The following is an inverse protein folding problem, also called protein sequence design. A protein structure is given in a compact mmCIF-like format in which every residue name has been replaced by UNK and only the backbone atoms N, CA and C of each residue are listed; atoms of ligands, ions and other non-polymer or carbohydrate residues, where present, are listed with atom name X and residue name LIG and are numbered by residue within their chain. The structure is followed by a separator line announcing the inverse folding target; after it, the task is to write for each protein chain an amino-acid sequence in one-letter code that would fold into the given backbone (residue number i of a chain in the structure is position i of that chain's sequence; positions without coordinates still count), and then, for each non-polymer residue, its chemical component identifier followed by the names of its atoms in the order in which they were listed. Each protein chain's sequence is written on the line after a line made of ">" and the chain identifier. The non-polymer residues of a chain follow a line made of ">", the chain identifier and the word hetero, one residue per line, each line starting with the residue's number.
data_IF_003338207206
#
_entry.id   IF_003338207206
#
_cell.length_a   1.000
_cell.length_b   1.000
_cell.length_c   1.000
_cell.angle_alpha   90.00
_cell.angle_beta   90.00
_cell.angle_gamma   90.00
#
_symmetry.space_group_name_H-M   'P 1'
#
loop_
_entity.id
_entity.type
_entity.pdbx_description
1 polymer ?
#
# COMPACT_ATOMS: atom_id res chain seq x y z
N UNK A 1 11.07 -8.58 -23.69
CA UNK A 1 11.22 -8.89 -22.30
C UNK A 1 10.85 -7.53 -22.13
N UNK A 2 11.87 -6.33 -21.96
CA UNK A 2 12.39 -5.17 -21.62
C UNK A 2 10.41 -4.19 -21.79
N UNK A 3 11.06 -4.84 -23.13
CA UNK A 3 8.96 -3.66 -23.82
C UNK A 3 8.10 -4.46 -23.10
N UNK A 4 7.45 -5.79 -22.78
CA UNK A 4 6.43 -5.95 -22.42
C UNK A 4 6.47 -5.66 -20.67
N UNK A 5 7.53 -5.56 -20.12
CA UNK A 5 7.50 -4.70 -18.72
C UNK A 5 6.87 -3.00 -19.06
N UNK A 6 7.50 -2.57 -19.96
CA UNK A 6 6.96 -1.24 -20.41
C UNK A 6 6.01 -1.06 -20.52
N UNK A 7 5.42 -1.68 -21.44
CA UNK A 7 3.92 -1.91 -21.33
C UNK A 7 2.68 -2.00 -19.95
N UNK A 8 2.93 -3.13 -19.76
CA UNK A 8 2.64 -2.77 -18.32
C UNK A 8 2.44 -2.05 -17.12
N UNK A 9 3.75 -1.15 -17.19
CA UNK A 9 3.87 0.03 -16.44
C UNK A 9 3.02 1.36 -16.96
N UNK A 10 2.72 0.91 -18.60
CA UNK A 10 2.14 2.32 -19.03
C UNK A 10 0.56 2.48 -18.91
N UNK A 11 0.11 1.25 -18.50
CA UNK A 11 -1.28 0.58 -19.20
C UNK A 11 -2.34 0.34 -17.62
N UNK A 12 -1.29 0.30 -16.83
CA UNK A 12 -2.31 -0.29 -15.21
C UNK A 12 -1.90 0.26 -13.97
N UNK A 13 -1.25 1.42 -14.12
CA UNK A 13 -1.18 2.35 -12.66
C UNK A 13 -2.68 2.84 -12.40
N UNK A 14 -3.27 3.12 -12.67
CA UNK A 14 -4.73 3.17 -11.91
C UNK A 14 -5.32 1.98 -10.60
N UNK A 15 -3.83 1.62 -10.10
CA UNK A 15 -3.57 0.74 -8.90
C UNK A 15 -4.48 1.29 -7.51
N UNK A 16 -5.90 0.23 -7.83
CA UNK A 16 -6.72 0.15 -6.76
C UNK A 16 -5.93 -0.66 -6.12
N UNK A 17 -6.06 -0.50 -4.66
CA UNK A 17 -5.62 -1.27 -3.60
C UNK A 17 -6.89 -1.12 -2.92
N UNK A 18 -8.18 -1.40 -3.64
CA UNK A 18 -9.72 -1.84 -3.09
C UNK A 18 -10.61 -0.94 -2.26
N UNK A 19 -9.78 0.10 -2.39
CA UNK A 19 -10.13 1.47 -1.37
C UNK A 19 -11.56 2.66 -3.03
N UNK A 20 -12.37 2.23 -1.94
CA UNK A 20 -13.53 3.00 -2.94
C UNK A 20 -13.57 4.84 -2.72
N UNK A 21 -13.39 5.15 -3.72
CA UNK A 21 -13.93 6.76 -3.63
C UNK A 21 -15.23 6.58 -3.08
N UNK A 22 -15.54 7.92 -2.54
CA UNK A 22 -16.57 8.03 -1.50
C UNK A 22 -17.81 8.44 -2.38
N UNK A 23 -16.91 9.32 -3.36
CA UNK A 23 -18.69 9.84 -4.48
C UNK A 23 -18.93 8.49 -5.27
N UNK A 24 -18.63 8.06 -5.59
CA UNK A 24 -18.95 6.29 -6.29
C UNK A 24 -19.70 5.54 -5.76
N UNK A 25 -19.91 5.29 -4.00
CA UNK A 25 -20.23 4.09 -3.57
C UNK A 25 -21.95 4.91 -3.35
N UNK A 26 -22.47 5.43 -3.76
CA UNK A 26 -23.96 5.47 -4.02
C UNK A 26 -24.46 4.22 -4.42
N UNK A 27 -25.58 3.54 -3.67
CA UNK A 27 -26.25 2.60 -4.36
C UNK A 27 -26.73 3.22 -6.40
N UNK A 28 -27.17 4.47 -6.15
CA UNK A 28 -27.27 4.53 -7.82
C UNK A 28 -26.00 3.82 -8.84
N UNK A 29 -24.46 4.66 -8.33
CA UNK A 29 -23.42 4.75 -8.58
C UNK A 29 -22.73 2.87 -9.20
N UNK A 30 -23.38 2.64 -8.25
CA UNK A 30 -22.73 0.67 -8.18
C UNK A 30 -23.91 0.23 -9.05
N UNK A 31 -25.50 0.16 -8.95
CA UNK A 31 -26.23 -0.11 -10.13
C UNK A 31 -25.45 0.40 -11.60
N UNK A 32 -25.39 1.74 -11.67
CA UNK A 32 -25.06 2.07 -13.12
C UNK A 32 -23.70 1.60 -13.30
N UNK A 33 -22.81 1.13 -12.90
CA UNK A 33 -21.22 0.72 -12.68
C UNK A 33 -20.76 2.05 -13.25
N UNK A 34 -20.88 3.45 -12.64
CA UNK A 34 -20.32 4.70 -13.06
C UNK A 34 -19.42 4.64 -11.92
N UNK A 35 -18.25 5.78 -12.08
CA UNK A 35 -17.36 6.57 -10.98
C UNK A 35 -16.63 7.70 -11.76
N UNK A 36 -17.79 8.64 -12.02
CA UNK A 36 -17.22 9.79 -12.66
C UNK A 36 -17.76 10.96 -12.02
N UNK A 37 -17.41 11.04 -10.64
CA UNK A 37 -17.33 12.21 -9.80
C UNK A 37 -17.01 13.68 -10.11
N UNK A 38 -17.53 14.72 -9.69
CA UNK A 38 -17.39 15.96 -10.54
C UNK A 38 -15.73 16.58 -9.83
N UNK A 39 -15.23 17.18 -10.45
CA UNK A 39 -13.88 17.99 -9.76
C UNK A 39 -14.75 19.61 -9.09
N UNK A 40 -14.10 19.66 -8.47
CA UNK A 40 -14.78 20.68 -7.25
C UNK A 40 -14.44 21.73 -8.17
N UNK A 41 -13.44 22.05 -8.54
CA UNK A 41 -12.64 23.34 -9.18
C UNK A 41 -13.83 23.87 -10.22
N UNK A 42 -14.19 22.94 -11.36
CA UNK A 42 -15.34 23.41 -12.21
C UNK A 42 -16.85 22.87 -12.43
N UNK A 43 -17.24 21.89 -10.95
CA UNK A 43 -18.21 21.24 -10.71
C UNK A 43 -18.45 20.43 -12.27
N UNK A 44 -17.56 19.91 -13.17
CA UNK A 44 -18.06 19.02 -14.29
C UNK A 44 -17.73 17.65 -13.93
N UNK A 45 -18.31 16.60 -14.34
CA UNK A 45 -17.29 15.60 -14.58
C UNK A 45 -15.99 15.10 -14.67
N UNK A 46 -14.98 14.50 -13.81
CA UNK A 46 -13.88 14.69 -13.85
C UNK A 46 -12.56 15.64 -14.86
N UNK A 47 -13.34 16.85 -14.01
CA UNK A 47 -13.42 18.39 -14.51
C UNK A 47 -13.04 18.30 -15.78
N UNK A 48 -14.03 18.09 -16.77
CA UNK A 48 -14.17 17.67 -18.17
C UNK A 48 -14.17 19.35 -19.14
N UNK A 49 -14.66 20.31 -18.28
CA UNK A 49 -14.80 21.98 -18.44
C UNK A 49 -13.53 22.50 -18.27
N UNK A 50 -12.06 22.06 -17.83
CA UNK A 50 -10.63 22.33 -17.36
C UNK A 50 -9.91 21.69 -17.95
N UNK A 51 -10.61 20.35 -19.09
CA UNK A 51 -9.32 19.45 -19.80
C UNK A 51 -9.10 18.64 -18.77
N UNK A 52 -9.14 18.60 -17.76
CA UNK A 52 -8.59 17.35 -16.64
C UNK A 52 -8.99 16.14 -16.46
N UNK A 53 -10.22 15.58 -17.38
CA UNK A 53 -10.37 14.21 -17.92
C UNK A 53 -11.83 13.98 -18.51
N UNK A 54 -12.24 13.13 -18.67
CA UNK A 54 -13.43 12.67 -19.29
C UNK A 54 -13.90 11.30 -18.76
N UNK A 55 -15.31 11.34 -18.73
CA UNK A 55 -16.09 9.87 -18.28
C UNK A 55 -15.75 8.84 -19.23
N UNK A 56 -15.29 7.78 -19.16
CA UNK A 56 -15.70 6.87 -20.17
C UNK A 56 -15.28 5.46 -19.75
N UNK A 57 -15.90 4.58 -20.86
CA UNK A 57 -15.55 3.15 -20.30
C UNK A 57 -14.03 2.65 -20.00
N UNK A 58 -14.11 1.75 -19.14
CA UNK A 58 -12.69 1.30 -18.88
C UNK A 58 -12.41 0.49 -19.98
N UNK A 59 -11.19 0.54 -20.82
CA UNK A 59 -10.55 -0.08 -21.36
C UNK A 59 -9.87 -1.17 -21.03
N UNK A 60 -10.46 -2.45 -21.28
CA UNK A 60 -10.38 -4.29 -20.60
C UNK A 60 -9.14 -4.35 -21.36
N UNK A 61 -8.41 -5.06 -21.08
CA UNK A 61 -7.33 -6.00 -21.89
C UNK A 61 -7.78 -7.15 -22.19
N UNK A 62 -7.34 -7.30 -23.73
CA UNK A 62 -7.76 -8.85 -24.26
C UNK A 62 -6.62 -9.37 -24.11
N UNK A 63 -5.94 -9.54 -23.37
CA UNK A 63 -4.83 -10.96 -22.70
C UNK A 63 -5.47 -11.45 -21.61
N UNK A 64 -5.06 -12.83 -22.01
CA UNK A 64 -5.98 -13.67 -21.38
C UNK A 64 -5.40 -13.30 -20.09
N UNK A 65 -5.97 -13.54 -19.15
CA UNK A 65 -5.84 -13.75 -17.34
C UNK A 65 -4.86 -14.54 -17.56
N UNK A 66 -3.68 -14.36 -16.18
CA UNK A 66 -3.00 -15.25 -15.82
C UNK A 66 -3.36 -16.52 -15.34
N UNK A 67 -2.81 -17.33 -15.28
CA UNK A 67 -3.16 -18.59 -14.96
C UNK A 67 -3.82 -18.67 -13.64
N UNK A 68 -4.95 -18.93 -13.34
CA UNK A 68 -5.85 -18.77 -12.23
C UNK A 68 -6.19 -20.11 -11.31
N UNK A 69 -6.39 -20.42 -10.54
CA UNK A 69 -6.60 -21.59 -9.66
C UNK A 69 -7.81 -21.72 -9.89
N UNK A 70 -7.98 -23.31 -10.07
CA UNK A 70 -9.54 -23.52 -10.49
C UNK A 70 -10.54 -23.19 -9.35
N UNK A 71 -10.59 -21.91 -9.28
CA UNK A 71 -11.46 -21.18 -8.55
C UNK A 71 -12.50 -20.98 -9.78
N UNK A 72 -13.49 -21.09 -9.61
CA UNK A 72 -14.66 -20.46 -9.88
C UNK A 72 -15.06 -18.80 -9.13
N UNK A 73 -13.99 -18.10 -9.49
CA UNK A 73 -14.53 -16.64 -9.31
C UNK A 73 -13.52 -15.70 -9.80
N UNK A 74 -13.65 -14.47 -9.47
CA UNK A 74 -12.58 -13.33 -10.20
C UNK A 74 -11.73 -12.82 -9.11
N UNK A 75 -10.67 -12.60 -9.15
CA UNK A 75 -9.64 -11.91 -8.22
C UNK A 75 -10.16 -10.68 -8.30
N UNK A 76 -10.76 -9.79 -7.48
CA UNK A 76 -11.51 -8.41 -7.21
C UNK A 76 -10.60 -7.45 -7.76
N UNK A 77 -9.19 -7.84 -7.11
CA UNK A 77 -7.79 -6.93 -7.39
C UNK A 77 -7.01 -7.12 -8.92
N UNK A 78 -7.31 -8.24 -9.59
CA UNK A 78 -7.02 -7.85 -11.08
C UNK A 78 -7.88 -7.44 -12.00
N UNK A 79 -8.77 -6.97 -11.45
CA UNK A 79 -10.07 -6.70 -12.62
C UNK A 79 -10.42 -5.42 -11.58
N UNK A 80 -9.73 -4.68 -10.58
CA UNK A 80 -10.21 -3.22 -10.41
C UNK A 80 -10.21 -2.47 -11.27
N UNK A 81 -10.77 -1.01 -11.98
CA UNK A 81 -11.92 -1.35 -11.18
C UNK A 81 -13.15 -1.82 -11.92
N UNK A 82 -12.84 -2.65 -13.08
CA UNK A 82 -13.94 -3.03 -14.08
C UNK A 82 -14.58 -4.02 -13.53
N UNK A 83 -14.78 -4.39 -12.38
CA UNK A 83 -15.44 -5.46 -11.27
C UNK A 83 -16.75 -4.62 -11.21
N UNK A 84 -16.25 -3.50 -10.75
CA UNK A 84 -17.37 -2.76 -9.71
C UNK A 84 -18.25 -1.54 -10.76
N UNK A 85 -17.18 -0.76 -11.30
CA UNK A 85 -17.51 0.26 -13.02
C UNK A 85 -17.23 -0.35 -14.08
N UNK A 86 -18.16 0.12 -15.09
CA UNK A 86 -17.87 -0.07 -16.42
C UNK A 86 -17.19 1.31 -16.63
N UNK A 87 -17.38 2.60 -16.14
CA UNK A 87 -16.75 4.37 -16.67
C UNK A 87 -16.16 4.21 -15.61
N UNK A 88 -15.25 5.13 -15.79
CA UNK A 88 -14.57 5.59 -14.86
C UNK A 88 -14.02 7.06 -15.41
N UNK A 89 -13.33 8.38 -14.17
CA UNK A 89 -12.48 9.25 -14.97
C UNK A 89 -11.32 8.64 -15.30
N UNK A 90 -10.84 9.52 -16.78
CA UNK A 90 -10.15 8.87 -17.38
C UNK A 90 -9.33 9.92 -17.20
N UNK A 91 -8.09 10.12 -17.12
CA UNK A 91 -7.54 11.84 -16.85
C UNK A 91 -7.03 12.23 -17.79
N UNK A 92 -6.27 13.43 -18.48
CA UNK A 92 -5.67 13.87 -19.41
C UNK A 92 -4.34 14.55 -18.63
N UNK A 93 -3.03 14.41 -19.83
CA UNK A 93 -1.77 14.71 -19.23
C UNK A 93 -1.54 14.55 -17.53
N UNK A 94 -0.76 15.63 -16.49
CA UNK A 94 -0.47 15.57 -15.82
C UNK A 94 -1.57 15.00 -14.59
N UNK A 95 -3.03 14.95 -14.94
CA UNK A 95 -3.69 15.21 -14.18
C UNK A 95 -3.91 13.42 -13.53
N UNK A 96 -4.63 13.02 -11.91
CA UNK A 96 -5.27 11.62 -11.78
C UNK A 96 -5.40 12.15 -11.04
N UNK A 97 -6.10 10.99 -10.00
CA UNK A 97 -6.92 10.53 -8.69
C UNK A 97 -8.64 10.15 -9.47
N UNK A 98 -9.86 10.14 -8.80
CA UNK A 98 -10.88 9.39 -9.26
C UNK A 98 -11.85 10.62 -9.95
N UNK A 99 -11.32 11.57 -9.60
CA UNK A 99 -11.83 12.98 -10.33
C UNK A 99 -11.48 14.04 -11.10
N UNK A 100 -10.13 13.22 -11.44
CA UNK A 100 -8.74 14.00 -11.91
C UNK A 100 -8.35 14.96 -11.62
N UNK A 101 -8.63 15.48 -9.99
CA UNK A 101 -8.20 16.90 -9.02
C UNK A 101 -6.85 16.79 -8.73
N UNK A 102 -6.21 15.99 -8.66
CA UNK A 102 -4.72 15.73 -8.38
C UNK A 102 -3.94 16.27 -9.45
N UNK A 103 -2.65 16.03 -9.57
CA UNK A 103 -1.18 15.85 -10.06
C UNK A 103 -0.89 14.87 -10.14
N UNK A 104 -0.20 14.32 -10.94
CA UNK A 104 0.88 13.02 -10.89
C UNK A 104 2.13 12.99 -10.23
N UNK A 105 2.50 12.22 -9.36
CA UNK A 105 3.56 12.53 -9.00
C UNK A 105 4.95 13.27 -9.51
N UNK A 106 5.71 14.18 -8.77
CA UNK A 106 6.63 14.64 -9.72
C UNK A 106 5.74 15.97 -10.31
N UNK A 107 4.73 16.21 -10.47
CA UNK A 107 4.04 17.66 -11.05
C UNK A 107 3.17 18.33 -9.77
N UNK A 108 2.85 19.55 -9.94
CA UNK A 108 2.70 20.01 -8.57
C UNK A 108 1.85 21.94 -9.55
N UNK A 109 1.22 22.33 -8.74
CA UNK A 109 0.08 23.93 -9.53
C UNK A 109 -1.40 23.43 -9.71
N UNK A 110 -1.87 24.22 -9.86
CA UNK A 110 -3.28 24.25 -10.24
C UNK A 110 -3.55 23.49 -11.67
N UNK A 111 -2.92 23.25 -12.45
CA UNK A 111 -2.57 22.90 -13.66
C UNK A 111 -1.74 21.69 -14.21
N UNK A 112 -0.87 21.25 -13.05
CA UNK A 112 -0.28 20.45 -12.74
C UNK A 112 1.09 20.50 -13.96
N UNK A 113 1.59 21.44 -13.99
CA UNK A 113 2.37 21.73 -15.15
C UNK A 113 4.20 21.70 -14.62
N UNK A 114 4.25 22.23 -13.31
CA UNK A 114 5.38 22.41 -12.41
C UNK A 114 5.91 21.51 -12.16
N UNK A 115 7.24 20.84 -12.46
CA UNK A 115 7.78 19.97 -11.93
C UNK A 115 8.25 20.14 -10.25
N UNK A 116 7.97 19.07 -9.57
CA UNK A 116 9.71 19.55 -7.90
C UNK A 116 9.84 17.96 -7.62
N UNK A 117 10.86 18.44 -7.22
CA UNK A 117 11.75 17.05 -6.71
C UNK A 117 11.72 17.21 -5.00
N UNK A 118 11.08 15.68 -4.56
CA UNK A 118 11.36 16.27 -3.31
C UNK A 118 12.48 15.02 -2.91
N UNK A 119 13.00 15.04 -1.67
CA UNK A 119 14.07 14.47 -1.24
C UNK A 119 13.79 13.79 0.25
N UNK A 120 13.97 12.39 -0.03
CA UNK A 120 13.17 12.28 1.70
C UNK A 120 14.86 11.84 2.49
N UNK A 121 14.56 12.19 3.64
CA UNK A 121 15.74 12.20 4.38
C UNK A 121 16.00 11.32 5.11
N UNK A 122 17.34 11.22 6.08
CA UNK A 122 17.47 10.20 7.17
C UNK A 122 16.44 10.42 7.89
N UNK A 123 15.88 9.92 9.37
CA UNK A 123 15.12 10.59 10.12
C UNK A 123 16.42 11.43 11.27
N UNK A 124 17.34 10.18 11.42
CA UNK A 124 18.40 11.20 12.25
C UNK A 124 18.89 12.89 11.63
N UNK A 125 18.84 12.69 10.38
CA UNK A 125 19.12 14.32 9.76
C UNK A 125 17.78 15.34 10.38
N UNK A 126 16.47 14.82 10.09
CA UNK A 126 15.88 15.76 11.14
C UNK A 126 15.99 16.52 11.68
N UNK A 127 15.95 17.88 11.91
CA UNK A 127 15.97 18.54 13.46
C UNK A 127 14.68 18.20 14.22
N UNK A 128 15.02 18.80 15.28
CA UNK A 128 13.97 18.09 16.72
C UNK A 128 12.49 19.07 15.78
N UNK A 129 12.33 20.15 15.60
CA UNK A 129 10.94 20.48 15.07
C UNK A 129 10.34 19.65 13.96
N UNK A 130 11.09 19.89 12.58
CA UNK A 130 10.90 18.44 11.71
C UNK A 130 10.59 17.34 11.59
N UNK A 131 11.16 16.17 13.13
CA UNK A 131 10.79 15.68 13.65
C UNK A 131 9.55 15.12 14.53
N UNK A 132 8.93 15.98 15.50
CA UNK A 132 8.01 16.78 15.79
C UNK A 132 6.67 16.98 14.99
N UNK A 133 7.00 17.65 13.90
CA UNK A 133 6.36 18.14 12.71
C UNK A 133 5.61 16.24 12.04
N UNK A 134 6.53 15.84 11.81
CA UNK A 134 6.50 14.43 11.55
C UNK A 134 5.84 13.52 11.98
N UNK A 135 6.02 13.45 13.09
CA UNK A 135 5.21 12.55 14.54
C UNK A 135 3.55 13.22 14.39
N UNK A 136 3.63 14.60 14.10
CA UNK A 136 2.43 14.79 14.48
C UNK A 136 1.32 14.63 13.39
N UNK A 137 2.02 14.90 12.28
CA UNK A 137 1.49 14.66 10.75
C UNK A 137 0.75 12.93 10.79
N UNK A 138 1.50 12.25 10.88
CA UNK A 138 1.09 11.28 11.39
C UNK A 138 -0.20 10.84 12.52
N UNK A 139 -0.39 11.51 13.72
CA UNK A 139 -1.10 11.51 14.36
C UNK A 139 -2.30 12.40 14.03
N UNK A 140 -2.03 13.25 13.45
CA UNK A 140 -3.30 13.98 12.59
C UNK A 140 -4.35 12.91 11.35
N UNK A 141 -3.39 12.21 10.65
CA UNK A 141 -3.51 11.96 10.22
C UNK A 141 -4.37 10.27 10.52
N UNK A 142 -4.01 9.95 11.44
CA UNK A 142 -4.61 8.75 12.29
C UNK A 142 -5.94 9.13 13.48
N UNK A 143 -6.47 10.31 12.96
CA UNK A 143 -7.60 10.58 14.05
C UNK A 143 -8.33 11.20 12.99
N UNK A 144 -7.88 11.31 11.62
CA UNK A 144 -8.41 12.37 10.35
C UNK A 144 -9.38 11.17 9.72
N UNK A 145 -10.72 11.36 9.60
CA UNK A 145 -11.39 10.52 9.08
C UNK A 145 -11.13 11.02 6.84
N UNK A 146 -10.86 9.75 6.63
CA UNK A 146 -10.62 10.01 5.16
C UNK A 146 -11.46 10.86 4.27
N UNK A 147 -11.86 12.12 3.64
CA UNK A 147 -12.76 13.13 3.14
C UNK A 147 -12.65 12.55 1.90
N UNK A 148 -12.13 11.76 0.99
CA UNK A 148 -12.18 10.86 -0.59
C UNK A 148 -12.45 9.07 -0.38
N UNK A 149 -12.11 8.24 0.64
CA UNK A 149 -11.77 7.10 0.24
C UNK A 149 -12.92 6.53 1.38
N UNK A 150 -13.62 5.57 1.13
CA UNK A 150 -14.24 4.50 2.09
C UNK A 150 -13.68 3.23 1.63
N UNK A 151 -13.68 2.04 2.82
CA UNK A 151 -13.33 0.93 2.66
C UNK A 151 -14.43 -0.09 2.35
N UNK A 152 -14.62 -1.15 1.62
CA UNK A 152 -15.55 -2.09 1.62
C UNK A 152 -16.23 -3.20 3.26
N UNK A 153 -17.00 -3.63 3.08
CA UNK A 153 -17.17 -4.51 4.86
C UNK A 153 -18.17 -5.60 4.47
N UNK A 154 -18.29 -5.30 3.20
CA UNK A 154 -18.76 -6.83 2.69
C UNK A 154 -18.23 -7.50 1.47
N UNK A 155 -18.34 -8.70 1.81
CA UNK A 155 -17.53 -9.52 0.93
C UNK A 155 -17.94 -9.01 -0.89
N UNK A 156 -17.34 -9.40 -2.10
CA UNK A 156 -17.61 -8.85 -3.54
C UNK A 156 -19.03 -9.40 -4.04
N UNK A 157 -19.00 -10.64 -3.71
CA UNK A 157 -20.83 -11.28 -3.83
C UNK A 157 -21.75 -10.74 -3.11
N UNK A 158 -21.40 -10.09 -2.05
CA UNK A 158 -22.80 -9.28 -1.04
C UNK A 158 -22.65 -8.02 -1.59
N UNK A 159 -21.56 -7.56 -2.41
CA UNK A 159 -21.52 -5.56 -3.23
C UNK A 159 -22.33 -5.84 -4.36
N UNK A 160 -22.15 -7.37 -5.14
CA UNK A 160 -23.12 -7.28 -6.52
C UNK A 160 -24.24 -7.78 -6.92
N UNK A 161 -24.61 -8.35 -5.59
CA UNK A 161 -25.76 -8.97 -5.90
C UNK A 161 -27.09 -7.75 -5.67
N UNK A 162 -26.79 -6.39 -5.77
CA UNK A 162 -27.96 -5.19 -5.81
C UNK A 162 -28.33 -5.25 -4.06
N UNK A 163 -27.58 -5.81 -2.93
CA UNK A 163 -27.75 -5.33 -1.91
C UNK A 163 -27.22 -4.27 -1.05
N UNK A 164 -27.63 -3.36 -0.26
CA UNK A 164 -26.98 -2.07 0.06
C UNK A 164 -25.70 -2.25 0.22
N UNK A 165 -25.34 -0.79 -0.53
CA UNK A 165 -23.81 -0.73 -0.24
C UNK A 165 -23.11 -1.15 1.01
N UNK A 166 -22.26 -1.85 1.49
CA UNK A 166 -21.32 -1.75 2.62
C UNK A 166 -20.08 -1.30 2.65
N UNK A 167 -19.93 -0.40 3.12
CA UNK A 167 -18.99 0.51 3.49
C UNK A 167 -18.73 1.10 4.97
N UNK A 168 -17.43 1.61 5.64
CA UNK A 168 -16.87 1.83 6.24
C UNK A 168 -15.99 3.46 6.01
N UNK A 169 -16.55 3.93 6.98
CA UNK A 169 -15.59 5.25 7.33
C UNK A 169 -14.07 4.88 7.98
N UNK A 170 -12.68 5.34 7.52
CA UNK A 170 -11.76 5.42 7.89
C UNK A 170 -10.93 6.36 7.84
N UNK A 171 -9.99 6.24 9.39
CA UNK A 171 -9.21 7.17 9.14
C UNK A 171 -7.65 7.43 7.75
N UNK A 172 -7.49 8.19 7.83
CA UNK A 172 -6.59 8.57 6.64
C UNK A 172 -5.72 7.40 6.82
N UNK A 173 -4.80 7.25 7.62
CA UNK A 173 -3.64 6.23 8.82
C UNK A 173 -4.03 4.92 8.25
N UNK A 174 -5.63 4.56 8.73
CA UNK A 174 -6.15 2.95 8.80
C UNK A 174 -5.85 2.85 7.49
N UNK A 175 -6.01 3.57 6.40
CA UNK A 175 -6.93 3.56 4.93
C UNK A 175 -5.87 2.73 4.11
N UNK A 176 -4.57 3.43 4.93
CA UNK A 176 -2.98 2.86 4.39
C UNK A 176 -3.01 1.64 4.92
N UNK A 177 -2.94 1.11 5.86
CA UNK A 177 -2.86 0.02 6.70
C UNK A 177 -3.91 -0.79 5.90
N UNK A 178 -5.23 -0.83 5.76
CA UNK A 178 -6.16 -1.61 5.10
C UNK A 178 -5.43 -1.34 3.72
N UNK A 179 -5.17 -0.96 3.11
CA UNK A 179 -4.62 -0.74 1.73
C UNK A 179 -3.59 -1.98 1.60
N UNK A 180 -2.72 -1.80 2.10
CA UNK A 180 -1.36 -2.51 2.42
C UNK A 180 -2.13 -4.35 2.40
N UNK A 181 -3.02 -4.76 4.00
CA UNK A 181 -3.81 -5.74 4.04
C UNK A 181 -4.54 -6.21 3.18
N UNK A 182 -4.91 -5.44 2.30
CA UNK A 182 -5.69 -5.95 1.41
C UNK A 182 -5.02 -6.43 -0.09
N UNK A 183 -4.01 -5.70 -0.47
CA UNK A 183 -3.05 -6.43 -1.15
C UNK A 183 -2.40 -7.73 -1.20
N UNK A 184 -2.07 -7.21 0.51
CA UNK A 184 -1.20 -8.87 0.51
C UNK A 184 -2.10 -10.12 1.12
N UNK A 185 -3.10 -9.95 0.64
CA UNK A 185 -4.33 -11.38 0.59
C UNK A 185 -3.57 -12.36 -0.58
N UNK A 186 -3.57 -13.66 -0.38
CA UNK A 186 -3.17 -14.70 -0.96
C UNK A 186 -3.85 -14.42 -2.61
N UNK A 187 -2.94 -14.56 -3.62
CA UNK A 187 -3.19 -14.81 -4.93
C UNK A 187 -3.94 -15.68 -5.42
N UNK A 188 -5.11 -15.90 -6.54
CA UNK A 188 -5.77 -16.84 -6.78
C UNK A 188 -5.03 -17.38 -7.88
N UNK A 189 -3.70 -17.30 -8.54
CA UNK A 189 -3.31 -17.74 -9.17
C UNK A 189 -2.78 -18.96 -9.38
N UNK A 190 -2.78 -19.76 -10.33
CA UNK A 190 -3.17 -21.50 -9.91
C UNK A 190 -2.39 -21.81 -10.79
N UNK A 191 -2.36 -23.17 -10.80
CA UNK A 191 -1.14 -24.15 -11.90
C UNK A 191 -0.52 -24.32 -11.19
N UNK A 192 0.59 -23.65 -10.01
CA UNK A 192 1.61 -25.27 -9.17
C UNK A 192 1.84 -24.29 -8.15
N UNK A 193 2.36 -25.29 -7.09
CA UNK A 193 2.59 -24.88 -5.76
C UNK A 193 3.14 -23.49 -5.32
N UNK A 194 4.29 -23.22 -6.74
CA UNK A 194 4.84 -21.88 -6.43
C UNK A 194 4.02 -20.88 -6.61
N UNK A 195 2.87 -20.51 -7.23
CA UNK A 195 2.29 -19.96 -7.61
C UNK A 195 0.98 -19.73 -6.37
N UNK A 196 0.74 -20.48 -5.24
CA UNK A 196 -0.25 -20.26 -4.51
C UNK A 196 0.24 -19.88 -3.60
N UNK A 197 -0.58 -19.17 -2.96
CA UNK A 197 -0.52 -18.28 -1.56
C UNK A 197 1.03 -17.36 -1.92
N UNK A 198 1.09 -16.80 -3.10
CA UNK A 198 1.91 -15.64 -3.64
C UNK A 198 0.85 -14.44 -2.86
N UNK A 199 1.68 -13.29 -2.15
CA UNK A 199 1.50 -11.83 -2.20
C UNK A 199 1.72 -11.02 -3.11
N UNK A 200 1.47 -10.34 -4.42
CA UNK A 200 2.14 -9.67 -5.28
C UNK A 200 2.74 -8.37 -4.72
N UNK A 201 2.03 -8.10 -3.45
CA UNK A 201 3.20 -6.56 -3.00
C UNK A 201 4.17 -7.48 -2.53
N UNK A 202 4.06 -8.55 -2.13
CA UNK A 202 5.63 -9.06 -1.24
C UNK A 202 5.68 -10.36 -1.81
N UNK A 203 7.36 -10.82 -1.91
CA UNK A 203 7.23 -11.99 -3.01
C UNK A 203 7.33 -12.31 -3.69
N UNK A 204 7.41 -11.28 -4.83
CA UNK A 204 6.61 -11.43 -6.29
C UNK A 204 7.53 -9.92 -6.52
N UNK A 205 7.47 -9.85 -8.18
CA UNK A 205 8.26 -8.51 -8.90
C UNK A 205 7.37 -7.31 -8.09
N UNK A 206 6.45 -7.37 -8.02
CA UNK A 206 5.65 -6.35 -7.41
C UNK A 206 5.98 -5.29 -6.40
N UNK A 207 6.60 -5.64 -5.79
CA UNK A 207 7.10 -5.40 -4.45
C UNK A 207 8.05 -4.05 -3.96
N UNK A 208 8.90 -3.82 -4.65
CA UNK A 208 9.45 -2.55 -4.84
C UNK A 208 8.65 -1.51 -5.92
N UNK A 209 8.12 -1.86 -7.33
CA UNK A 209 7.15 -0.60 -7.57
C UNK A 209 5.92 -0.42 -7.19
N UNK A 210 5.52 -0.95 -6.19
CA UNK A 210 4.39 -1.62 -5.05
C UNK A 210 4.34 -0.47 -4.33
N UNK A 211 5.41 -0.76 -3.36
CA UNK A 211 5.07 -0.18 -1.91
C UNK A 211 6.43 1.60 -2.51
N UNK A 212 6.71 1.71 -3.59
CA UNK A 212 7.18 3.04 -3.74
C UNK A 212 6.30 3.96 -4.22
N UNK A 213 5.10 3.33 -4.82
CA UNK A 213 3.89 4.05 -4.97
C UNK A 213 3.09 4.10 -3.93
N UNK A 214 3.07 3.14 -3.56
CA UNK A 214 2.29 2.90 -1.60
C UNK A 214 2.85 4.39 -0.88
N UNK A 215 4.39 4.54 -1.17
CA UNK A 215 4.50 5.74 -0.20
C UNK A 215 4.47 7.24 -1.09
N UNK A 216 4.28 6.93 -2.11
CA UNK A 216 4.28 8.21 -2.54
C UNK A 216 2.62 8.54 -2.73
N UNK A 217 1.79 7.89 -2.78
CA UNK A 217 0.13 8.26 -2.51
C UNK A 217 0.15 8.58 -0.56
N UNK A 218 0.87 8.09 -0.08
CA UNK A 218 1.10 8.75 1.53
C UNK A 218 1.34 10.29 1.54
N UNK A 219 2.56 10.19 0.85
CA UNK A 219 3.30 11.75 1.31
C UNK A 219 2.15 12.76 0.52
N UNK A 220 1.66 12.17 -0.62
CA UNK A 220 0.33 13.10 -1.24
C UNK A 220 -0.72 13.21 -0.42
N UNK A 221 -1.18 12.57 0.23
CA UNK A 221 -2.20 12.45 1.10
C UNK A 221 -2.19 13.22 2.46
N UNK A 222 -0.83 12.63 3.05
CA UNK A 222 -0.18 13.73 4.13
C UNK A 222 -0.16 15.68 3.61
N UNK A 223 0.30 15.67 2.26
CA UNK A 223 0.72 17.13 1.69
C UNK A 223 -0.61 17.81 1.71
N UNK A 224 -1.84 16.34 1.52
CA UNK A 224 -3.31 17.58 1.04
C UNK A 224 -3.99 17.87 2.09
N UNK A 225 -4.07 16.63 3.37
CA UNK A 225 -4.37 17.06 4.74
C UNK A 225 -3.88 17.82 5.50
N UNK A 226 -2.51 18.55 5.58
CA UNK A 226 -1.70 19.20 6.39
C UNK A 226 -1.25 20.96 5.50
N UNK A 227 -1.70 20.78 3.86
CA UNK A 227 -1.12 21.77 2.87
C UNK A 227 0.21 21.98 3.03
N UNK A 228 1.08 21.20 3.62
CA UNK A 228 2.40 21.19 3.62
C UNK A 228 3.15 20.35 2.31
N UNK A 229 3.25 21.29 1.41
CA UNK A 229 3.48 20.55 0.36
C UNK A 229 4.48 19.74 -0.38
N UNK A 230 5.93 20.20 1.09
CA UNK A 230 6.86 19.51 0.96
C UNK A 230 7.27 18.59 1.80
N UNK A 231 6.28 18.36 2.27
CA UNK A 231 6.54 17.23 3.50
C UNK A 231 6.87 15.39 2.55
N UNK A 232 7.76 14.69 2.61
CA UNK A 232 8.22 13.37 2.41
C UNK A 232 7.95 12.63 3.79
N UNK A 233 8.10 11.22 3.67
CA UNK A 233 8.35 10.23 4.76
C UNK A 233 10.01 10.38 4.89
N UNK A 234 10.19 10.31 6.15
CA UNK A 234 11.76 10.13 6.33
C UNK A 234 12.14 8.86 6.40
N UNK A 235 13.24 8.46 6.26
CA UNK A 235 14.03 6.81 5.93
C UNK A 235 14.96 6.66 7.24
N UNK A 236 14.43 5.73 7.97
CA UNK A 236 15.64 4.77 8.49
C UNK A 236 16.63 4.02 7.69
N UNK A 237 17.85 4.72 7.79
CA UNK A 237 19.10 3.83 7.52
C UNK A 237 19.50 3.28 8.23
N UNK A 238 19.10 1.56 8.61
CA UNK A 238 19.25 0.79 9.41
C UNK A 238 20.62 -0.59 9.13
N UNK A 239 21.43 0.09 7.64
CA UNK A 239 22.66 -0.76 7.74
C UNK A 239 23.37 -0.73 9.06
N UNK A 240 24.13 -2.00 9.74
CA UNK A 240 24.66 -1.67 10.57
C UNK A 240 24.37 -1.36 11.82
N UNK A 241 22.73 -1.26 12.05
CA UNK A 241 22.42 -0.76 13.58
C UNK A 241 22.89 -2.40 13.78
N UNK A 242 22.87 -1.76 15.72
CA UNK A 242 22.79 -3.21 16.12
C UNK A 242 21.93 -3.62 17.00
N UNK A 243 20.86 -2.51 17.30
CA UNK A 243 19.64 -2.79 17.38
C UNK A 243 18.34 -1.23 16.71
N UNK A 244 16.83 -1.44 17.14
CA UNK A 244 16.42 -0.85 16.92
C UNK A 244 16.65 0.55 17.42
N UNK A 245 17.13 1.53 16.96
CA UNK A 245 17.81 2.75 17.23
C UNK A 245 16.33 3.92 17.03
N UNK A 246 15.63 3.60 16.40
CA UNK A 246 14.61 4.29 16.89
C UNK A 246 13.64 4.00 16.79
N UNK A 247 13.79 2.68 17.96
CA UNK A 247 12.44 2.62 19.20
C UNK A 247 12.60 2.97 20.26
N UNK A 248 12.21 4.12 20.23
CA UNK A 248 12.48 5.06 21.04
C UNK A 248 11.16 6.23 21.60
N UNK A 249 10.92 7.07 22.31
CA UNK A 249 10.02 7.34 22.74
C UNK A 249 10.16 9.29 21.64
N UNK A 250 11.04 9.34 21.65
CA UNK A 250 11.44 10.54 20.72
C UNK A 250 10.95 9.91 19.42
N UNK A 251 10.70 8.85 18.47
CA UNK A 251 10.13 8.68 17.45
C UNK A 251 9.29 7.63 16.91
N UNK A 252 9.40 6.86 16.81
CA UNK A 252 8.73 5.10 16.60
C UNK A 252 7.92 4.64 17.94
N UNK A 253 8.58 4.89 19.19
CA UNK A 253 7.93 4.39 20.27
C UNK A 253 9.29 3.41 21.34
N UNK A 254 9.17 3.61 22.62
CA UNK A 254 9.86 2.55 23.04
C UNK A 254 9.14 1.51 23.76
N UNK A 255 9.66 0.98 24.60
CA UNK A 255 9.32 -0.38 24.90
C UNK A 255 8.20 -0.26 26.49
N UNK A 256 7.07 -0.47 26.67
CA UNK A 256 6.57 -0.33 27.85
C UNK A 256 7.30 -1.00 29.49
N UNK A 257 7.61 -0.20 30.52
CA UNK A 257 8.62 -0.62 31.31
C UNK A 257 7.89 -1.87 31.71
N UNK A 258 6.69 -2.09 32.21
CA UNK A 258 6.10 -3.21 32.71
C UNK A 258 5.90 -4.63 31.59
N UNK A 259 5.29 -3.55 30.55
CA UNK A 259 5.08 -5.13 29.57
C UNK A 259 6.15 -4.73 27.88
N UNK A 260 7.05 -5.54 27.98
CA UNK A 260 7.97 -5.01 26.39
C UNK A 260 6.50 -5.40 24.88
N UNK A 261 6.26 -6.11 25.55
CA UNK A 261 5.24 -6.10 24.03
C UNK A 261 4.20 -4.61 23.64
N UNK A 262 4.09 -3.69 24.49
CA UNK A 262 3.21 -2.58 24.74
C UNK A 262 4.63 -1.62 24.23
N UNK A 263 3.94 -0.53 23.74
CA UNK A 263 4.66 1.15 23.31
C UNK A 263 4.77 1.31 24.92
N UNK A 264 5.40 2.27 25.17
CA UNK A 264 5.98 3.22 26.09
C UNK A 264 4.76 4.17 26.51
N UNK A 265 4.23 4.53 27.75
CA UNK A 265 3.14 5.21 27.79
C UNK A 265 3.63 6.78 27.59
N UNK A 266 4.36 7.08 27.51
CA UNK A 266 5.40 8.42 26.75
C UNK A 266 5.38 8.30 25.34
N UNK A 267 5.03 7.40 24.31
CA UNK A 267 5.16 7.31 22.84
C UNK A 267 4.06 8.20 22.68
N UNK A 268 4.02 8.89 21.38
CA UNK A 268 2.85 9.36 20.82
C UNK A 268 1.80 8.09 20.48
N UNK A 269 2.36 7.13 19.84
CA UNK A 269 1.81 6.11 19.55
C UNK A 269 1.01 5.14 20.20
N UNK A 270 1.07 5.47 22.16
CA UNK A 270 0.75 4.65 22.74
C UNK A 270 -0.64 4.97 23.14
N UNK A 271 -1.45 5.45 22.91
CA UNK A 271 -3.01 5.51 22.89
C UNK A 271 -3.48 5.13 21.09
N UNK A 272 -3.01 4.53 20.47
CA UNK A 272 -3.27 4.02 19.22
C UNK A 272 -3.46 2.74 19.15
N UNK A 273 -4.50 2.62 18.03
CA UNK A 273 -5.07 1.05 17.97
C UNK A 273 -4.60 0.41 16.82
N UNK A 274 -4.34 -0.96 16.79
CA UNK A 274 -4.46 -2.02 15.63
C UNK A 274 -6.06 -2.08 14.91
N UNK A 275 -5.68 -2.25 13.41
CA UNK A 275 -6.57 -2.65 12.53
C UNK A 275 -6.26 -3.82 11.50
N UNK A 276 -6.91 -3.94 11.11
CA UNK A 276 -6.74 -4.99 10.22
C UNK A 276 -5.39 -6.29 10.53
N UNK A 277 -5.49 -7.17 11.77
CA UNK A 277 -4.76 -7.63 12.59
C UNK A 277 -4.53 -9.02 12.10
N UNK A 278 -5.43 -9.13 11.55
CA UNK A 278 -5.41 -11.22 11.07
C UNK A 278 -5.17 -11.02 9.04
N UNK A 279 -4.92 -12.16 8.76
CA UNK A 279 -4.58 -12.01 7.06
C UNK A 279 -5.94 -12.97 7.15
N UNK A 280 -6.68 -12.75 5.29
CA UNK A 280 -7.65 -12.42 5.26
C UNK A 280 -7.53 -13.92 4.13
N UNK A 281 -7.93 -14.93 4.27
CA UNK A 281 -8.75 -15.93 3.22
C UNK A 281 -8.63 -15.77 2.34
N UNK A 282 -8.18 -15.34 1.23
CA UNK A 282 -8.90 -14.82 0.05
C UNK A 282 -9.81 -16.44 -0.32
N UNK A 283 -9.56 -17.60 0.01
CA UNK A 283 -10.43 -18.85 -0.35
C UNK A 283 -12.04 -18.24 0.41
N UNK A 284 -12.28 -17.77 0.94
CA UNK A 284 -13.71 -17.61 1.36
C UNK A 284 -14.14 -16.61 1.06
N UNK A 285 -13.77 -15.81 0.46
CA UNK A 285 -13.72 -14.26 0.09
C UNK A 285 -14.79 -13.12 0.67
N UNK A 286 -14.05 -13.88 2.01
CA UNK A 286 -14.58 -12.59 3.05
C UNK A 286 -13.99 -12.02 3.38
N UNK A 287 -14.35 -10.37 3.27
CA UNK A 287 -13.62 -9.26 3.78
C UNK A 287 -13.51 -9.04 5.57
N UNK A 288 -12.66 -9.63 6.11
CA UNK A 288 -12.30 -10.18 8.00
C UNK A 288 -12.11 -8.36 8.38
N UNK A 289 -11.54 -8.07 7.80
CA UNK A 289 -10.59 -5.98 8.25
C UNK A 289 -12.07 -5.20 7.63
N UNK A 290 -13.16 -5.17 8.37
CA UNK A 290 -13.57 -3.60 8.54
C UNK A 290 -13.56 -2.68 8.80
N UNK A 291 -12.14 -2.11 9.20
CA UNK A 291 -11.51 -1.16 9.64
C UNK A 291 -12.16 -1.09 11.44
N UNK A 292 -12.30 -1.88 11.76
CA UNK A 292 -12.37 -1.92 13.21
C UNK A 292 -11.07 -1.76 14.32
N UNK A 293 -11.31 -1.12 15.46
CA UNK A 293 -10.26 -1.00 16.24
C UNK A 293 -10.03 -2.33 16.86
N UNK A 294 -9.13 -3.46 16.90
CA UNK A 294 -8.86 -4.19 17.22
C UNK A 294 -7.63 -4.72 18.94
N UNK A 295 -7.19 -3.41 19.15
CA UNK A 295 -6.47 -3.44 20.29
C UNK A 295 -5.37 -2.34 20.22
N UNK A 296 -4.55 -2.21 21.16
CA UNK A 296 -3.26 -1.63 20.92
C UNK A 296 -2.47 -2.07 20.21
N UNK A 297 -1.23 -0.54 19.78
CA UNK A 297 -0.44 -1.10 18.99
C UNK A 297 0.55 -1.75 19.86
N UNK A 298 0.95 -2.78 18.87
CA UNK A 298 2.37 -3.70 20.14
C UNK A 298 3.66 -3.11 19.76
N UNK A 299 4.55 -3.29 20.45
CA UNK A 299 5.97 -3.21 20.61
C UNK A 299 6.40 -4.32 19.76
N UNK A 300 6.08 -5.62 20.17
CA UNK A 300 6.48 -7.22 19.64
C UNK A 300 5.11 -7.88 19.68
N UNK A 301 4.28 -7.96 18.46
CA UNK A 301 3.51 -8.84 18.23
C UNK A 301 3.62 -10.27 18.05
N UNK A 302 4.95 -10.67 17.88
CA UNK A 302 5.13 -11.91 17.99
C UNK A 302 5.53 -12.74 16.97
N UNK A 303 5.71 -11.43 15.76
CA UNK A 303 5.99 -12.20 14.59
C UNK A 303 7.65 -11.89 14.18
N UNK A 304 8.50 -11.36 15.15
CA UNK A 304 9.57 -11.45 15.10
C UNK A 304 10.41 -12.68 15.49
N UNK A 305 11.17 -13.73 14.39
CA UNK A 305 11.67 -14.55 14.61
C UNK A 305 13.45 -14.36 14.84
N UNK A 306 13.72 -14.14 16.20
CA UNK A 306 15.24 -14.02 15.94
C UNK A 306 16.42 -15.31 16.04
N UNK A 307 15.28 -16.37 15.77
CA UNK A 307 16.47 -17.65 15.27
C UNK A 307 17.20 -17.02 14.04
N UNK A 308 15.81 -16.69 12.51
CA UNK A 308 16.39 -16.47 11.90
C UNK A 308 16.65 -15.26 11.44
N UNK A 309 16.48 -14.18 11.97
CA UNK A 309 17.09 -12.80 11.79
C UNK A 309 17.77 -12.82 13.00
N UNK A 310 18.98 -12.96 13.00
CA UNK A 310 19.46 -12.44 14.52
C UNK A 310 19.95 -11.08 14.80
N UNK A 311 20.25 -10.29 13.30
CA UNK A 311 21.21 -9.49 13.53
C UNK A 311 20.26 -8.49 12.40
N UNK A 312 19.83 -7.35 12.10
CA UNK A 312 20.02 -6.20 11.45
C UNK A 312 20.67 -5.94 10.20
N UNK A 313 20.44 -6.34 8.77
CA UNK A 313 21.76 -6.24 8.23
C UNK A 313 22.59 -5.47 8.21
N UNK A 314 23.88 -5.84 7.38
CA UNK A 314 25.33 -4.91 7.17
C UNK A 314 25.22 -4.52 5.93
N UNK A 315 26.33 -3.36 6.10
CA UNK A 315 26.85 -3.14 4.23
C UNK A 315 27.13 -3.96 3.87
N UNK A 316 27.91 -5.48 3.92
CA UNK A 316 28.21 -6.03 3.13
C UNK A 316 27.14 -6.78 2.53
N UNK A 317 25.91 -6.64 3.53
CA UNK A 317 24.76 -7.67 2.94
C UNK A 317 24.08 -6.70 1.79
N UNK A 318 23.73 -5.36 2.19
CA UNK A 318 23.28 -4.20 0.80
C UNK A 318 24.46 -4.42 -0.12
N UNK A 319 25.83 -3.94 -0.08
CA UNK A 319 26.22 -4.31 -1.06
C UNK A 319 26.72 -5.80 -2.24
N UNK A 320 26.52 -6.99 -1.13
CA UNK A 320 25.91 -8.45 -2.02
C UNK A 320 24.41 -7.67 -2.59
N UNK A 321 23.49 -7.84 -1.87
CA UNK A 321 22.44 -7.61 -2.90
C UNK A 321 22.39 -6.73 -4.48
N UNK A 322 23.09 -5.37 -3.64
CA UNK A 322 23.33 -4.76 -4.83
C UNK A 322 24.18 -5.19 -6.26
N UNK A 323 25.02 -6.02 -5.89
CA UNK A 323 25.78 -7.25 -6.79
C UNK A 323 25.02 -7.47 -7.82
N UNK A 324 23.56 -7.91 -7.20
CA UNK A 324 22.67 -9.22 -7.96
C UNK A 324 22.69 -8.57 -9.45
N UNK A 325 22.63 -8.93 -10.46
CA UNK A 325 22.24 -8.45 -11.82
C UNK A 325 20.80 -9.00 -12.18
N UNK A 326 19.89 -10.07 -11.77
CA UNK A 326 18.86 -10.29 -12.07
C UNK A 326 18.26 -9.57 -10.90
N UNK A 327 17.05 -9.08 -11.60
CA UNK A 327 16.03 -8.73 -10.38
C UNK A 327 15.22 -9.09 -10.20
N UNK A 328 14.93 -10.33 -10.35
CA UNK A 328 13.67 -11.58 -10.37
C UNK A 328 14.39 -12.66 -11.31
N UNK A 329 13.66 -14.00 -10.19
CA UNK A 329 13.95 -15.12 -10.97
C UNK A 329 13.24 -15.49 -11.96
N UNK A 330 13.14 -16.73 -13.09
CA UNK A 330 12.52 -16.71 -14.11
C UNK A 330 11.15 -17.03 -14.09
N UNK A 331 11.26 -18.28 -12.88
CA UNK A 331 9.59 -19.03 -12.43
C UNK A 331 9.27 -17.47 -11.31
N UNK A 332 9.64 -17.03 -10.85
CA UNK A 332 9.31 -16.00 -9.61
C UNK A 332 9.20 -16.62 -8.50
N UNK A 333 10.06 -17.55 -8.24
CA UNK A 333 9.98 -18.59 -7.30
C UNK A 333 10.53 -18.17 -5.87
N UNK A 334 9.52 -17.78 -5.20
CA UNK A 334 10.13 -17.14 -3.64
C UNK A 334 11.02 -17.98 -3.05
N UNK A 335 11.19 -19.37 -3.17
CA UNK A 335 12.54 -20.12 -2.76
C UNK A 335 13.85 -19.63 -3.59
N UNK A 336 13.79 -18.97 -4.98
CA UNK A 336 15.28 -18.86 -5.40
C UNK A 336 16.19 -17.89 -4.94
N UNK A 337 17.36 -18.05 -4.49
CA UNK A 337 18.24 -17.63 -3.82
C UNK A 337 18.78 -16.82 -5.43
N UNK A 338 19.25 -15.69 -4.87
CA UNK A 338 20.52 -14.78 -5.80
C UNK A 338 19.49 -13.80 -6.70
N UNK A 339 18.21 -13.42 -7.38
CA UNK A 339 17.51 -12.38 -7.22
C UNK A 339 17.67 -11.29 -6.65
N UNK A 340 18.08 -10.28 -7.14
CA UNK A 340 17.66 -8.52 -6.17
C UNK A 340 16.54 -8.43 -5.33
N UNK A 341 15.48 -8.85 -5.81
CA UNK A 341 14.40 -8.84 -4.89
C UNK A 341 13.89 -10.08 -3.82
N UNK A 342 14.41 -10.98 -4.08
CA UNK A 342 14.41 -12.11 -3.10
C UNK A 342 15.26 -11.73 -1.95
N UNK A 343 16.46 -11.19 -2.80
CA UNK A 343 17.54 -11.36 -1.01
C UNK A 343 17.57 -9.83 -0.55
N UNK A 344 16.95 -8.70 -1.19
CA UNK A 344 16.31 -7.56 -0.27
C UNK A 344 15.18 -7.77 0.50
N UNK A 345 14.11 -8.59 0.08
CA UNK A 345 12.89 -8.98 0.98
C UNK A 345 13.34 -10.18 1.99
N UNK A 346 13.97 -10.73 1.99
CA UNK A 346 14.24 -12.07 2.41
C UNK A 346 15.63 -12.93 3.32
N UNK A 347 16.39 -12.54 2.39
CA UNK A 347 17.74 -12.85 2.43
C UNK A 347 18.39 -12.45 3.02
N UNK A 348 17.99 -11.00 3.33
CA UNK A 348 19.18 -9.99 4.02
C UNK A 348 19.38 -10.63 4.98
N UNK A 349 18.27 -11.18 5.65
CA UNK A 349 18.46 -11.26 7.18
C UNK A 349 18.85 -13.49 7.10
N UNK A 350 19.81 -13.74 6.50
CA UNK A 350 19.56 -15.57 6.56
C UNK A 350 20.74 -15.79 5.07
N UNK A 351 21.45 -15.83 5.55
CA UNK A 351 22.59 -16.29 4.50
C UNK A 351 22.77 -17.94 5.03
N UNK A 352 22.47 -18.30 6.35
CA UNK A 352 22.69 -19.83 6.35
C UNK A 352 21.10 -20.40 6.79
N UNK A 353 20.06 -20.59 6.18
CA UNK A 353 18.64 -21.54 6.23
C UNK A 353 17.89 -21.23 5.41
N UNK A 354 17.46 -22.29 4.31
CA UNK A 354 16.96 -22.57 3.15
C UNK A 354 15.44 -23.14 3.43
N UNK A 355 14.70 -22.04 4.41
CA UNK A 355 13.54 -22.51 4.22
C UNK A 355 13.02 -21.94 5.26
N UNK A 356 12.31 -20.61 4.85
CA UNK A 356 11.55 -20.15 5.52
C UNK A 356 11.27 -18.40 5.16
N UNK A 357 10.91 -17.88 4.19
CA UNK A 357 10.50 -16.72 3.64
C UNK A 357 9.87 -16.14 4.48
N UNK A 358 9.10 -16.24 5.38
CA UNK A 358 7.90 -15.37 5.15
C UNK A 358 7.99 -14.59 6.92
N UNK A 359 9.31 -14.17 7.30
CA UNK A 359 8.88 -13.54 8.69
C UNK A 359 9.50 -12.61 9.15
N UNK A 360 10.36 -12.17 7.97
CA UNK A 360 11.10 -10.57 7.82
C UNK A 360 9.88 -9.55 7.68
N UNK A 361 9.43 -9.41 6.85
CA UNK A 361 7.91 -8.45 6.15
C UNK A 361 7.02 -8.15 7.13
N UNK A 362 7.02 -9.37 7.74
CA UNK A 362 5.45 -9.55 8.95
C UNK A 362 5.65 -8.85 10.11
N UNK A 363 7.43 -8.46 10.17
CA UNK A 363 7.61 -8.02 11.37
C UNK A 363 7.56 -6.39 11.51
N UNK A 364 8.06 -5.92 10.34
CA UNK A 364 8.63 -4.47 10.01
C UNK A 364 7.55 -3.62 9.30
N UNK A 365 6.58 -3.99 8.65
CA UNK A 365 5.76 -3.70 8.04
C UNK A 365 4.05 -3.94 8.43
N UNK A 366 3.77 -4.98 9.46
CA UNK A 366 2.72 -4.95 10.19
C UNK A 366 2.13 -4.06 11.15
N UNK A 367 3.32 -2.84 11.42
CA UNK A 367 3.38 -1.70 11.99
C UNK A 367 1.66 -0.78 11.60
#
# INVERSE_FOLDING_TARGET
>A
MLLVVLYCLLWSFQTSAGHFPRACVSSKNLMEKECCPPWTGDGSPCGQLSGRGFCQNILLSNAPLGPQFPFTGVDDRESWPSVFYNRTCQCSGNFMGFNCGNCKFGFWGPNCTNRRLLVRRNIFDLSVPEKDKFLAYLTLAKHTISPDYVIPTGSYGQMNNGSTPMFSNISMYDLFVWMHYYVSRDTLLGGSEIWRDIDFAHEAPGFLPWHRLFLLRWEQEIQMLTGDENFTVPYWDWRDAESCDICTDEYMGGHHPANPNLLSPASFFSSWQIVCSRLEEYNSRQTLCNGTPEGPLLRNPGNHDKARTPRLPSSADVEFCLSLTQYESGPMDKAANFSFRNTLEGALASQQSTSSYNTVHKGVFSQ
#
